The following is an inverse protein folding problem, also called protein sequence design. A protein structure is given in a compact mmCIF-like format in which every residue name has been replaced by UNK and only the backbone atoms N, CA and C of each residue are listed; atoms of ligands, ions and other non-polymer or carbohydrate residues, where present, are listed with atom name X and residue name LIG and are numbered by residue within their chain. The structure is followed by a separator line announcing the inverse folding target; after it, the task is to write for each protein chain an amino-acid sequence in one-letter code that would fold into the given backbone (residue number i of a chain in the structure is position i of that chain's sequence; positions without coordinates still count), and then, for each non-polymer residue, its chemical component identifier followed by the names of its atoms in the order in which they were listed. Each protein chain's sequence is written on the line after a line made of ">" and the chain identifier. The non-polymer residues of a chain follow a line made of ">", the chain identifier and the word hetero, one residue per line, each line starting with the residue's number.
data_IF_952192018660
#
_entry.id   IF_952192018660
#
_cell.length_a   1.000
_cell.length_b   1.000
_cell.length_c   1.000
_cell.angle_alpha   90.00
_cell.angle_beta   90.00
_cell.angle_gamma   90.00
#
_symmetry.space_group_name_H-M   'P 1'
#
loop_
_entity.id
_entity.type
_entity.pdbx_description
1 polymer ?
#
# COMPACT_ATOMS: atom_id res chain seq x y z
N UNK A 1 61.98 -20.03 -52.30
CA UNK A 1 62.07 -18.90 -51.44
C UNK A 1 60.06 -19.16 -51.53
N UNK A 2 59.84 -19.39 -49.95
CA UNK A 2 58.41 -19.12 -50.45
C UNK A 2 57.62 -18.47 -48.83
N UNK A 3 57.38 -17.75 -49.29
CA UNK A 3 57.21 -16.34 -48.19
C UNK A 3 55.72 -16.11 -47.62
N UNK A 4 55.20 -17.19 -46.31
CA UNK A 4 54.19 -17.51 -45.70
C UNK A 4 54.09 -16.32 -44.97
N UNK A 5 52.77 -15.99 -45.54
CA UNK A 5 52.27 -14.42 -44.48
C UNK A 5 50.99 -15.11 -43.75
N UNK A 6 51.58 -14.87 -42.71
CA UNK A 6 50.95 -15.26 -41.68
C UNK A 6 49.16 -14.12 -41.00
N UNK A 7 48.31 -14.96 -41.58
CA UNK A 7 47.24 -13.67 -41.62
C UNK A 7 46.66 -14.13 -40.09
N UNK A 8 46.62 -13.26 -39.13
CA UNK A 8 46.12 -13.14 -37.79
C UNK A 8 44.89 -12.21 -38.02
N UNK A 9 44.05 -13.38 -37.54
CA UNK A 9 42.61 -13.47 -37.41
C UNK A 9 42.23 -12.53 -36.42
N UNK A 10 41.75 -11.14 -35.85
CA UNK A 10 40.98 -11.20 -34.70
C UNK A 10 39.93 -11.44 -34.63
N UNK A 11 39.27 -12.20 -33.60
CA UNK A 11 38.34 -12.15 -33.10
C UNK A 11 37.78 -11.28 -31.97
N UNK A 12 36.98 -10.51 -32.46
CA UNK A 12 36.32 -9.52 -31.65
C UNK A 12 35.13 -10.25 -30.77
N UNK A 13 35.24 -10.55 -29.76
CA UNK A 13 34.00 -10.89 -29.04
C UNK A 13 33.63 -10.18 -28.57
N UNK A 14 32.31 -9.93 -28.53
CA UNK A 14 31.04 -8.47 -28.66
C UNK A 14 30.37 -8.94 -27.34
N UNK A 15 30.97 -8.34 -26.20
CA UNK A 15 30.09 -8.22 -25.04
C UNK A 15 28.42 -7.58 -24.94
N UNK A 16 27.64 -8.48 -25.37
CA UNK A 16 26.14 -7.95 -25.08
C UNK A 16 26.02 -7.66 -23.70
N UNK A 17 26.25 -6.56 -23.25
CA UNK A 17 25.26 -6.06 -21.48
C UNK A 17 23.87 -6.54 -21.82
N UNK A 18 23.28 -7.51 -21.78
CA UNK A 18 22.23 -7.56 -21.59
C UNK A 18 21.48 -6.02 -20.13
N UNK A 19 20.73 -5.21 -20.28
CA UNK A 19 19.93 -4.16 -19.78
C UNK A 19 18.69 -4.96 -19.44
N UNK A 20 18.97 -5.88 -18.14
CA UNK A 20 17.89 -6.08 -17.90
C UNK A 20 16.51 -4.48 -17.21
N UNK A 21 15.65 -4.58 -17.73
CA UNK A 21 14.62 -3.32 -16.98
C UNK A 21 14.60 -3.65 -15.67
N UNK A 22 15.07 -2.50 -14.85
CA UNK A 22 14.83 -2.48 -13.46
C UNK A 22 12.99 -2.24 -13.09
N UNK A 23 12.88 -3.66 -12.59
CA UNK A 23 11.52 -3.49 -12.21
C UNK A 23 10.85 -2.47 -11.20
N UNK A 24 10.03 -1.75 -11.97
CA UNK A 24 9.64 -0.75 -11.33
C UNK A 24 9.23 -1.53 -9.74
N UNK A 25 9.71 -0.89 -8.39
CA UNK A 25 9.25 -1.51 -6.91
C UNK A 25 7.74 -0.65 -7.09
N UNK A 26 7.00 -1.77 -7.16
CA UNK A 26 5.69 -1.68 -6.88
C UNK A 26 5.53 -0.90 -5.34
N UNK A 27 4.52 0.32 -4.90
CA UNK A 27 4.56 0.49 -3.47
C UNK A 27 3.94 -1.06 -2.89
N UNK A 28 4.17 -1.46 -1.64
CA UNK A 28 3.39 -2.39 -1.30
C UNK A 28 1.77 -1.91 -0.84
N UNK A 29 1.66 -1.00 -0.13
CA UNK A 29 0.60 -0.09 -0.41
C UNK A 29 0.42 1.07 -0.73
N UNK A 30 -0.40 1.34 -1.62
CA UNK A 30 -1.01 2.75 -2.31
C UNK A 30 -2.06 3.16 -1.83
N UNK A 31 -2.18 4.57 -1.49
CA UNK A 31 -3.05 5.72 -0.77
C UNK A 31 -3.51 6.53 -1.99
N UNK A 32 -4.56 6.61 -2.44
CA UNK A 32 -5.03 7.82 -3.21
C UNK A 32 -5.93 8.36 -2.38
N UNK A 33 -6.21 9.84 -2.06
CA UNK A 33 -6.85 10.48 -1.77
C UNK A 33 -8.07 11.08 -2.43
N UNK A 34 -9.44 10.56 -2.19
CA UNK A 34 -10.57 10.84 -3.19
C UNK A 34 -11.17 12.00 -2.69
N UNK A 35 -11.73 12.04 -1.62
CA UNK A 35 -11.92 13.65 -0.74
C UNK A 35 -11.61 13.76 0.41
N UNK A 36 -11.20 14.95 0.85
CA UNK A 36 -10.88 16.15 1.61
C UNK A 36 -11.84 17.14 1.94
N UNK A 37 -12.70 17.14 3.34
CA UNK A 37 -13.85 18.03 3.16
C UNK A 37 -13.97 18.90 4.69
N UNK A 38 -13.51 20.25 5.09
CA UNK A 38 -13.88 20.74 6.34
C UNK A 38 -15.25 20.66 6.59
N UNK A 39 -15.30 20.61 8.15
CA UNK A 39 -16.98 20.08 8.80
C UNK A 39 -17.12 21.25 9.24
N UNK A 40 -18.12 22.10 8.48
CA UNK A 40 -18.58 23.66 8.93
C UNK A 40 -19.46 23.69 10.29
N UNK A 41 -20.34 22.40 10.24
CA UNK A 41 -20.66 22.74 12.03
C UNK A 41 -19.73 22.17 12.69
N UNK A 42 -18.77 21.28 12.41
CA UNK A 42 -17.57 20.95 13.47
C UNK A 42 -16.70 21.51 13.56
N UNK A 43 -16.00 22.91 13.81
CA UNK A 43 -14.74 23.64 13.74
C UNK A 43 -14.04 22.76 13.80
N UNK A 44 -12.94 22.78 13.34
CA UNK A 44 -11.45 22.05 13.19
C UNK A 44 -11.31 20.58 13.07
N UNK A 45 -12.71 20.40 12.51
CA UNK A 45 -12.88 18.62 11.85
C UNK A 45 -13.00 18.51 10.24
N UNK A 46 -12.52 17.92 10.12
CA UNK A 46 -12.91 17.40 8.48
C UNK A 46 -13.03 15.79 8.14
N UNK A 47 -13.78 15.59 7.17
CA UNK A 47 -13.87 13.82 6.86
C UNK A 47 -12.67 13.96 5.53
N UNK A 48 -11.88 13.09 5.73
CA UNK A 48 -11.13 12.60 4.82
C UNK A 48 -11.17 10.81 4.26
N UNK A 49 -11.60 10.91 2.70
CA UNK A 49 -11.73 9.73 2.01
C UNK A 49 -10.63 9.35 1.43
N UNK A 50 -10.20 7.85 1.56
CA UNK A 50 -9.22 7.70 1.09
C UNK A 50 -9.35 6.03 -0.09
N UNK A 51 -8.92 6.02 -0.85
CA UNK A 51 -8.80 4.52 -1.12
C UNK A 51 -7.48 3.93 -0.96
N UNK A 52 -7.25 2.89 -0.22
CA UNK A 52 -6.46 1.54 0.20
C UNK A 52 -5.99 1.00 -1.12
N UNK A 53 -4.65 0.27 -1.70
CA UNK A 53 -4.36 -0.72 -2.69
C UNK A 53 -3.40 -1.27 -1.71
N UNK A 54 -3.43 -2.59 -1.36
CA UNK A 54 -2.40 -3.44 -0.58
C UNK A 54 -2.11 -4.41 -2.21
N UNK A 55 -0.98 -4.56 -2.25
CA UNK A 55 -0.58 -5.49 -2.78
C UNK A 55 -0.39 -6.52 -2.11
N UNK A 56 -0.48 -8.07 -2.88
CA UNK A 56 -0.36 -9.32 -2.41
C UNK A 56 0.59 -9.90 -1.39
N UNK A 57 0.42 -9.93 -0.64
CA UNK A 57 1.06 -9.92 1.22
C UNK A 57 1.28 -8.49 1.42
N UNK A 58 0.52 -7.94 1.25
CA UNK A 58 1.41 -5.90 1.75
C UNK A 58 0.68 -6.12 3.08
N UNK A 59 1.04 -5.31 3.94
CA UNK A 59 0.25 -4.83 5.78
C UNK A 59 1.29 -3.66 5.95
N UNK A 60 0.34 -3.15 6.47
CA UNK A 60 0.74 -1.48 7.53
C UNK A 60 1.48 -2.29 8.71
N UNK A 61 2.17 -1.42 9.40
CA UNK A 61 3.01 -1.27 10.57
C UNK A 61 1.92 -0.69 11.32
N UNK A 62 2.20 -1.51 12.46
CA UNK A 62 1.07 -0.83 13.67
C UNK A 62 1.07 0.61 13.93
N UNK A 63 -0.46 1.27 13.92
CA UNK A 63 -0.40 2.61 13.97
C UNK A 63 -1.82 3.32 15.01
N UNK A 64 -1.71 4.33 14.50
CA UNK A 64 -3.13 4.99 15.18
C UNK A 64 -3.65 6.00 13.44
N UNK A 65 -4.87 6.62 13.86
CA UNK A 65 -5.32 7.16 13.27
C UNK A 65 -5.64 8.64 13.74
N UNK A 66 -5.99 8.32 15.05
CA UNK A 66 -6.83 9.50 15.90
C UNK A 66 -7.99 10.24 15.44
N UNK A 67 -8.51 9.34 14.25
CA UNK A 67 -9.56 9.35 13.56
C UNK A 67 -10.60 8.19 14.09
N UNK A 68 -12.50 9.30 14.19
CA UNK A 68 -13.04 7.42 13.49
C UNK A 68 -12.90 7.26 12.23
N UNK A 69 -12.52 6.06 11.94
CA UNK A 69 -12.17 5.02 10.84
C UNK A 69 -12.97 4.34 10.51
N UNK A 70 -14.00 4.29 9.06
CA UNK A 70 -14.88 3.84 8.64
C UNK A 70 -14.15 3.15 7.36
N UNK A 71 -14.19 1.55 7.28
CA UNK A 71 -13.55 0.97 6.23
C UNK A 71 -14.57 0.06 5.55
N UNK A 72 -14.47 0.27 4.17
CA UNK A 72 -15.43 -0.39 3.28
C UNK A 72 -14.07 -1.16 2.19
N UNK A 73 -14.95 -2.46 2.23
CA UNK A 73 -13.78 -3.09 1.31
C UNK A 73 -14.43 -3.47 -0.20
N UNK A 74 -13.66 -3.07 -1.44
CA UNK A 74 -14.14 -2.84 -2.63
C UNK A 74 -14.09 -4.32 -3.57
N UNK A 75 -12.54 -4.65 -3.17
CA UNK A 75 -12.07 -5.80 -3.66
C UNK A 75 -11.22 -6.19 -2.69
N UNK A 76 -11.06 -7.69 -3.12
CA UNK A 76 -10.63 -8.76 -2.69
C UNK A 76 -10.68 -9.12 -1.25
N UNK A 77 -9.89 -9.40 -0.41
CA UNK A 77 -9.82 -9.37 1.02
C UNK A 77 -8.91 -8.92 2.43
N UNK A 78 -9.30 -8.32 3.48
CA UNK A 78 -7.87 -7.68 4.13
C UNK A 78 -8.52 -8.27 5.57
N UNK A 79 -7.38 -8.31 5.95
CA UNK A 79 -7.54 -8.91 7.97
C UNK A 79 -7.10 -7.57 8.76
N UNK A 80 -7.76 -7.41 9.55
CA UNK A 80 -7.88 -6.30 10.32
C UNK A 80 -8.26 -6.34 12.12
N UNK A 81 -7.35 -5.77 13.00
CA UNK A 81 -7.80 -5.88 13.91
C UNK A 81 -6.95 -5.25 14.87
N UNK A 82 -7.82 -4.27 16.00
CA UNK A 82 -7.54 -3.29 16.83
C UNK A 82 -6.62 -4.04 18.34
N UNK A 83 -6.28 -3.40 19.03
CA UNK A 83 -5.31 -4.04 20.40
C UNK A 83 -7.10 -4.41 20.94
N UNK A 84 -7.03 -5.42 21.23
CA UNK A 84 -8.06 -5.42 22.22
C UNK A 84 -9.25 -6.29 21.61
N UNK A 85 -8.98 -6.54 20.66
CA UNK A 85 -10.12 -6.65 19.69
C UNK A 85 -10.14 -8.35 19.02
N UNK A 86 -10.96 -8.83 18.27
CA UNK A 86 -10.95 -10.07 17.82
C UNK A 86 -9.97 -9.82 16.37
N UNK A 87 -9.08 -10.72 15.69
CA UNK A 87 -8.87 -10.36 14.20
C UNK A 87 -9.91 -11.14 13.54
N UNK A 88 -10.74 -9.89 12.44
CA UNK A 88 -11.48 -10.23 11.36
C UNK A 88 -10.91 -10.51 10.00
N UNK A 89 -11.10 -11.08 9.38
CA UNK A 89 -11.16 -11.09 8.00
C UNK A 89 -12.23 -10.81 7.07
N UNK A 90 -12.10 -9.47 6.27
CA UNK A 90 -13.22 -9.04 5.48
C UNK A 90 -12.86 -8.73 4.12
N UNK A 91 -14.46 -9.38 3.40
CA UNK A 91 -13.82 -9.33 2.16
C UNK A 91 -14.85 -8.40 1.18
N UNK A 92 -15.46 -7.90 0.08
CA UNK A 92 -16.12 -6.87 -0.87
C UNK A 92 -17.30 -6.58 0.02
N UNK A 93 -17.56 -5.51 0.17
CA UNK A 93 -19.09 -5.48 0.73
C UNK A 93 -19.04 -5.16 2.38
N UNK A 94 -18.23 -5.10 3.08
CA UNK A 94 -17.96 -5.77 4.40
C UNK A 94 -16.92 -4.20 5.06
N UNK A 95 -17.11 -4.29 6.26
CA UNK A 95 -17.24 -2.99 6.80
C UNK A 95 -16.16 -3.22 7.98
N UNK A 96 -15.22 -2.30 8.51
CA UNK A 96 -14.64 -2.23 9.98
C UNK A 96 -14.53 -0.56 10.09
N UNK A 97 -14.93 -1.12 11.61
CA UNK A 97 -14.50 0.72 12.32
C UNK A 97 -13.77 0.07 13.53
N UNK A 98 -12.89 1.71 13.24
CA UNK A 98 -12.00 1.76 14.49
C UNK A 98 -12.03 3.46 14.87
N UNK A 99 -11.75 3.94 16.40
CA UNK A 99 -11.94 4.60 16.88
C UNK A 99 -10.57 5.56 16.99
N UNK A 100 -10.64 6.84 17.42
CA UNK A 100 -9.39 7.47 17.42
C UNK A 100 -8.52 6.99 18.98
N UNK A 101 -8.82 6.07 19.75
CA UNK A 101 -7.85 5.86 20.52
C UNK A 101 -7.62 4.48 20.24
N UNK A 102 -7.90 3.98 19.05
CA UNK A 102 -7.53 2.57 19.05
C UNK A 102 -6.07 2.18 18.21
N UNK A 103 -5.48 1.13 18.56
CA UNK A 103 -4.02 0.92 17.79
C UNK A 103 -4.27 0.09 17.06
N UNK A 104 -4.28 -0.04 15.96
CA UNK A 104 -4.48 -0.76 14.82
C UNK A 104 -3.22 -1.68 14.93
N UNK A 105 -3.67 -3.06 15.24
CA UNK A 105 -2.00 -3.84 15.54
C UNK A 105 -1.83 -5.13 14.70
N UNK A 106 -3.33 -4.84 13.55
CA UNK A 106 -3.09 -5.84 11.96
C UNK A 106 -4.08 -5.03 11.08
N UNK A 107 -3.24 -5.17 10.34
CA UNK A 107 -3.83 -4.07 8.77
C UNK A 107 -2.89 -4.70 7.74
N UNK A 108 -3.74 -5.69 6.78
CA UNK A 108 -3.11 -6.42 5.87
C UNK A 108 -4.08 -7.33 5.03
N UNK A 109 -3.40 -7.23 3.14
CA UNK A 109 -3.79 -8.04 3.00
C UNK A 109 -4.22 -9.34 3.17
N UNK A 110 -5.19 -10.16 2.80
CA UNK A 110 -5.77 -12.11 3.58
C UNK A 110 -4.79 -13.00 2.27
N UNK A 111 -4.29 -12.19 1.03
CA UNK A 111 -3.93 -13.19 -0.17
C UNK A 111 -2.58 -12.56 -0.21
N UNK A 112 -1.64 -13.79 -0.70
CA UNK A 112 -0.45 -12.96 -1.11
C UNK A 112 -0.33 -13.60 -2.34
N UNK A 113 -1.25 -13.66 -3.31
CA UNK A 113 -1.38 -13.90 -4.95
C UNK A 113 -2.28 -12.38 -5.35
N UNK A 114 -3.40 -12.32 -5.37
CA UNK A 114 -4.12 -11.11 -5.40
C UNK A 114 -4.44 -9.81 -4.79
N UNK A 115 -4.38 -8.71 -5.42
CA UNK A 115 -4.46 -7.19 -4.68
C UNK A 115 -5.70 -7.33 -3.86
N UNK A 116 -5.51 -6.47 -2.54
CA UNK A 116 -6.96 -6.07 -2.14
C UNK A 116 -6.86 -4.74 -1.89
N UNK A 117 -8.44 -3.97 -2.55
CA UNK A 117 -8.72 -2.41 -2.24
C UNK A 117 -9.78 -2.02 -1.20
N UNK A 118 -9.96 -0.94 -0.82
CA UNK A 118 -11.09 -0.85 0.54
C UNK A 118 -10.30 1.06 0.63
N UNK A 119 -11.89 1.19 0.63
CA UNK A 119 -11.81 2.85 1.07
C UNK A 119 -11.66 3.15 3.08
N UNK A 120 -11.39 3.86 3.17
CA UNK A 120 -10.84 4.27 4.61
C UNK A 120 -11.44 5.84 4.64
N UNK A 121 -13.17 6.16 5.08
CA UNK A 121 -13.52 7.26 5.45
C UNK A 121 -12.65 7.46 7.34
N UNK A 122 -12.11 8.61 7.08
CA UNK A 122 -11.58 9.03 8.39
C UNK A 122 -12.60 10.60 8.76
N UNK A 123 -13.02 10.65 10.00
CA UNK A 123 -13.73 11.81 10.90
C UNK A 123 -12.73 12.56 11.67
N UNK A 124 -11.76 13.23 11.65
CA UNK A 124 -10.01 13.68 12.48
C UNK A 124 -9.92 15.25 12.51
N UNK A 125 -8.98 15.59 12.90
CA UNK A 125 -8.71 17.10 13.31
C UNK A 125 -8.60 17.47 11.94
N UNK A 126 -9.09 18.84 11.75
CA UNK A 126 -8.15 19.04 10.18
C UNK A 126 -6.93 19.74 9.91
N UNK A 127 -6.29 18.83 8.93
CA UNK A 127 -4.75 19.04 8.74
C UNK A 127 -4.18 18.00 9.96
N UNK A 128 -4.68 16.73 10.38
CA UNK A 128 -3.55 16.05 11.16
C UNK A 128 -3.40 14.77 10.19
N UNK A 129 -2.13 14.12 10.47
CA UNK A 129 -1.90 13.51 9.48
C UNK A 129 -2.85 11.80 9.23
N UNK A 130 -2.62 11.23 8.21
CA UNK A 130 -3.59 10.00 8.16
C UNK A 130 -3.47 8.82 9.22
N UNK A 131 -2.17 8.66 9.44
CA UNK A 131 -1.95 7.54 10.91
C UNK A 131 -0.56 7.96 11.57
N UNK A 132 -0.19 7.67 12.40
CA UNK A 132 0.81 7.48 13.00
C UNK A 132 1.07 5.94 13.65
N UNK A 133 2.85 5.96 12.62
CA UNK A 133 3.34 4.90 13.48
C UNK A 133 3.52 4.69 15.12
N UNK A 134 3.44 3.26 15.67
CA UNK A 134 3.89 3.29 16.86
C UNK A 134 5.52 2.48 16.95
#
# INVERSE_FOLDING_TARGET
>A
MFNAKHLTTVVALALTTAISPAGRATEDVAVHELVAKSLQEFPGKEVLMIEVTFAPGAADPVHRHDAHGFIYVLEGSIVMQVEGGEEVTLTAGQTFYEGPSDLHIVGRNASNTVPAKFLAVLVKDEGAPVLTVQ
#
